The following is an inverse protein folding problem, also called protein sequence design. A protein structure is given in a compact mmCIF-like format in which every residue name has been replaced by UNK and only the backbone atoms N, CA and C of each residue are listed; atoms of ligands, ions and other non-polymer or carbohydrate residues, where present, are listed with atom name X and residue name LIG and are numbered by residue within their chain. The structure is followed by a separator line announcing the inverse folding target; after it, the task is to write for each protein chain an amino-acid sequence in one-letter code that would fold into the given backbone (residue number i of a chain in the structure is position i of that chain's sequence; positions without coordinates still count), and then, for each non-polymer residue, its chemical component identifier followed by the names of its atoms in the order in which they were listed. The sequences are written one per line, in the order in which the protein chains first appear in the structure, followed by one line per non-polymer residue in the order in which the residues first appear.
data_IF_130958512088
#
_entry.id   IF_130958512088
#
_cell.length_a   1.000
_cell.length_b   1.000
_cell.length_c   1.000
_cell.angle_alpha   90.00
_cell.angle_beta   90.00
_cell.angle_gamma   90.00
#
_symmetry.space_group_name_H-M   'P 1'
#
loop_
_entity.id
_entity.type
_entity.pdbx_description
1 polymer ?
#
# COMPACT_ATOMS: atom_id res chain seq x y z
N UNK A 1 -5.51 -14.89 26.06
CA UNK A 1 -4.40 -15.18 25.21
C UNK A 1 -3.24 -14.53 25.09
N UNK A 2 -1.76 -14.70 25.16
CA UNK A 2 -1.21 -13.92 25.05
C UNK A 2 -0.38 -13.67 23.37
N UNK A 3 -0.03 -13.12 22.31
CA UNK A 3 0.50 -13.14 21.46
C UNK A 3 1.60 -12.12 20.82
N UNK A 4 2.66 -12.06 20.65
CA UNK A 4 3.22 -11.28 20.31
C UNK A 4 3.52 -10.52 19.24
N UNK A 5 3.48 -9.29 19.07
CA UNK A 5 3.34 -8.47 17.69
C UNK A 5 3.98 -9.20 16.25
N UNK A 6 5.46 -9.58 16.86
CA UNK A 6 6.63 -9.86 15.98
C UNK A 6 6.57 -11.19 15.23
N UNK A 7 5.01 -12.25 14.91
CA UNK A 7 5.14 -13.57 14.23
C UNK A 7 3.58 -13.32 13.65
N UNK A 8 3.58 -14.23 12.44
CA UNK A 8 2.55 -14.60 12.17
C UNK A 8 1.94 -15.92 12.14
N UNK A 9 0.71 -15.89 12.57
CA UNK A 9 0.22 -17.58 12.64
C UNK A 9 -0.30 -18.44 11.66
N UNK A 10 -0.06 -19.30 11.22
CA UNK A 10 -1.09 -19.83 10.34
C UNK A 10 -1.41 -20.91 11.15
N UNK A 11 -2.11 -21.23 12.23
CA UNK A 11 -2.91 -22.45 13.28
C UNK A 11 -4.25 -21.24 13.30
N UNK A 12 -5.32 -22.17 13.07
CA UNK A 12 -6.83 -21.71 14.23
C UNK A 12 -6.51 -21.59 14.91
N UNK A 13 -6.12 -20.32 16.19
CA UNK A 13 -6.80 -21.01 17.51
C UNK A 13 -7.91 -21.10 18.19
N UNK A 14 -9.30 -21.03 17.36
CA UNK A 14 -10.95 -21.05 18.14
C UNK A 14 -10.82 -22.44 18.47
N UNK A 15 -10.14 -23.90 18.18
CA UNK A 15 -10.64 -24.88 18.75
C UNK A 15 -9.70 -25.73 19.49
N UNK A 16 -8.63 -24.24 20.34
CA UNK A 16 -8.03 -24.76 21.20
C UNK A 16 -8.74 -24.90 22.83
N UNK A 17 -7.81 -25.81 23.66
CA UNK A 17 -8.26 -25.95 24.61
C UNK A 17 -8.32 -24.60 25.72
N UNK A 18 -9.21 -24.30 26.53
CA UNK A 18 -9.63 -23.54 27.26
C UNK A 18 -8.66 -23.63 28.57
N UNK A 19 -7.53 -24.42 28.83
CA UNK A 19 -6.43 -24.77 29.80
C UNK A 19 -5.60 -23.96 29.78
N UNK A 20 -4.61 -23.78 30.82
CA UNK A 20 -3.20 -23.41 29.89
C UNK A 20 -2.28 -23.87 28.79
N UNK A 21 -1.91 -23.74 27.73
CA UNK A 21 -0.95 -24.00 26.78
C UNK A 21 -0.16 -23.16 26.22
N UNK A 22 0.86 -23.44 25.71
CA UNK A 22 1.94 -23.19 24.99
C UNK A 22 2.22 -23.60 23.53
N UNK A 23 2.65 -22.66 22.73
CA UNK A 23 2.68 -22.81 21.16
C UNK A 23 3.97 -23.11 21.30
N UNK A 24 4.38 -24.61 20.14
CA UNK A 24 5.75 -25.07 20.28
C UNK A 24 5.77 -25.38 18.70
N UNK A 25 7.23 -25.13 17.97
CA UNK A 25 7.82 -25.33 17.28
C UNK A 25 9.16 -26.29 17.21
N UNK A 26 9.41 -26.83 16.32
CA UNK A 26 10.92 -27.36 16.29
C UNK A 26 11.50 -26.30 15.75
N UNK A 27 12.66 -25.90 16.49
CA UNK A 27 14.08 -25.19 15.77
C UNK A 27 15.44 -25.68 15.44
N UNK A 28 16.11 -25.55 14.53
CA UNK A 28 17.49 -26.19 14.69
C UNK A 28 18.23 -26.08 16.16
N UNK A 29 19.15 -26.81 16.21
CA UNK A 29 20.40 -26.77 17.68
C UNK A 29 20.90 -25.33 17.95
N UNK A 30 21.47 -24.80 16.52
CA UNK A 30 22.10 -23.24 16.48
C UNK A 30 21.20 -21.95 17.03
N UNK A 31 19.64 -22.11 16.49
CA UNK A 31 18.94 -21.23 16.73
C UNK A 31 18.03 -21.63 18.46
N UNK A 32 18.18 -22.88 18.11
CA UNK A 32 17.71 -22.73 20.25
C UNK A 32 18.22 -21.53 21.21
N UNK A 33 19.21 -21.16 21.36
CA UNK A 33 19.58 -20.46 21.95
C UNK A 33 18.63 -18.65 22.15
N UNK A 34 18.14 -18.93 20.93
CA UNK A 34 16.47 -17.94 21.14
C UNK A 34 15.71 -17.80 21.63
N UNK A 35 15.70 -19.10 21.62
CA UNK A 35 14.34 -19.32 22.21
C UNK A 35 13.82 -19.66 24.30
N UNK A 36 13.11 -20.00 24.32
CA UNK A 36 12.40 -21.26 25.18
C UNK A 36 12.12 -22.22 25.08
N UNK A 37 13.17 -22.96 25.39
CA UNK A 37 13.03 -24.44 25.07
C UNK A 37 12.34 -25.12 26.45
N UNK A 38 11.45 -26.11 25.50
CA UNK A 38 10.50 -27.01 26.30
C UNK A 38 10.27 -28.57 25.75
N UNK A 39 10.76 -29.37 27.12
CA UNK A 39 10.99 -30.65 26.90
C UNK A 39 9.53 -31.48 27.50
N UNK A 40 8.78 -31.73 26.29
CA UNK A 40 7.67 -32.32 26.06
C UNK A 40 7.15 -33.50 25.92
N UNK A 41 6.66 -34.26 27.04
CA UNK A 41 5.72 -35.49 27.05
C UNK A 41 4.79 -35.61 26.94
N UNK A 42 3.95 -36.66 26.58
CA UNK A 42 2.64 -37.04 26.36
C UNK A 42 2.04 -35.19 25.79
N UNK A 43 2.29 -34.64 25.15
CA UNK A 43 1.83 -33.11 25.20
C UNK A 43 1.70 -32.37 26.36
N UNK A 44 1.97 -32.64 27.46
CA UNK A 44 2.28 -31.88 28.45
C UNK A 44 4.40 -31.43 28.60
N UNK A 45 4.55 -30.18 29.13
CA UNK A 45 5.31 -29.60 29.42
C UNK A 45 5.83 -30.24 31.09
N UNK A 46 7.68 -30.87 30.46
CA UNK A 46 8.16 -31.49 31.84
C UNK A 46 9.22 -30.58 31.92
N UNK A 47 9.65 -30.10 31.22
CA UNK A 47 11.17 -28.93 31.19
C UNK A 47 11.13 -27.97 30.60
N UNK A 48 11.87 -26.61 31.14
CA UNK A 48 11.82 -25.92 30.44
C UNK A 48 13.50 -25.19 30.32
N UNK A 49 13.94 -25.08 29.24
CA UNK A 49 15.17 -24.13 29.16
C UNK A 49 15.27 -23.02 28.26
N UNK A 50 15.55 -22.18 29.05
CA UNK A 50 15.41 -20.76 28.44
C UNK A 50 16.65 -20.01 27.91
N UNK A 51 16.90 -19.75 26.43
CA UNK A 51 17.76 -19.09 25.75
C UNK A 51 18.98 -19.72 25.95
N UNK A 52 19.47 -21.24 25.99
CA UNK A 52 20.05 -22.34 26.39
C UNK A 52 20.02 -23.32 24.73
N UNK A 53 21.23 -23.41 24.87
CA UNK A 53 21.47 -24.68 23.26
C UNK A 53 20.76 -25.78 23.68
N UNK A 54 20.06 -26.30 23.15
CA UNK A 54 18.71 -28.04 23.31
C UNK A 54 19.55 -28.49 22.22
N UNK A 55 18.94 -30.15 22.31
CA UNK A 55 18.60 -30.46 21.56
C UNK A 55 17.77 -30.94 20.85
N UNK A 56 17.65 -32.37 19.54
CA UNK A 56 16.22 -32.29 19.40
C UNK A 56 15.38 -32.79 20.19
N UNK A 57 15.24 -33.23 21.44
CA UNK A 57 14.18 -33.29 22.05
C UNK A 57 13.62 -32.14 22.65
N UNK A 58 14.13 -30.95 22.70
CA UNK A 58 13.20 -30.01 23.14
C UNK A 58 12.56 -29.50 21.87
N UNK A 59 11.68 -28.58 22.06
CA UNK A 59 10.70 -27.67 21.02
C UNK A 59 11.02 -26.41 21.54
N UNK A 60 10.97 -25.56 21.09
CA UNK A 60 10.59 -24.00 21.03
C UNK A 60 9.58 -23.61 20.99
N UNK A 61 9.30 -22.27 22.20
CA UNK A 61 8.37 -21.61 22.23
C UNK A 61 7.79 -20.73 21.19
N UNK A 62 6.90 -21.03 20.73
CA UNK A 62 6.75 -20.63 19.21
C UNK A 62 5.60 -19.15 19.33
N UNK A 63 5.65 -18.73 20.51
CA UNK A 63 4.42 -17.33 20.45
C UNK A 63 3.48 -17.22 21.03
N UNK A 64 2.20 -17.88 20.36
CA UNK A 64 0.95 -17.88 21.08
C UNK A 64 1.13 -18.40 22.53
N UNK A 65 0.49 -18.11 23.40
CA UNK A 65 0.25 -19.10 24.76
C UNK A 65 -1.50 -18.63 24.69
N UNK A 66 -1.83 -19.52 25.35
CA UNK A 66 -3.13 -19.40 26.25
C UNK A 66 -3.20 -19.28 27.98
N UNK A 67 -3.80 -18.59 28.43
CA UNK A 67 -3.13 -18.45 30.06
C UNK A 67 -4.63 -18.43 30.80
N UNK A 68 -4.65 -19.38 31.63
CA UNK A 68 -6.01 -19.19 32.64
C UNK A 68 -5.63 -18.79 33.64
N UNK A 69 -4.42 -19.33 34.13
CA UNK A 69 -3.74 -19.32 35.56
C UNK A 69 -3.18 -17.57 35.67
N UNK A 70 -3.96 -16.80 35.13
CA UNK A 70 -3.23 -15.24 34.52
C UNK A 70 -2.19 -14.80 35.52
N UNK A 71 -2.99 -14.95 36.74
CA UNK A 71 -2.63 -14.09 38.31
C UNK A 71 -1.11 -14.56 38.61
N UNK A 72 -0.87 -16.08 38.58
CA UNK A 72 0.67 -16.99 38.48
C UNK A 72 1.56 -16.50 37.23
N UNK A 73 1.18 -16.18 36.39
CA UNK A 73 1.47 -15.74 35.14
C UNK A 73 2.29 -14.69 35.44
N UNK A 74 1.57 -13.31 35.90
CA UNK A 74 1.43 -11.92 36.18
C UNK A 74 2.52 -11.68 37.15
N UNK A 75 2.44 -12.65 38.39
CA UNK A 75 3.29 -12.88 39.88
C UNK A 75 4.85 -12.84 38.81
N UNK A 76 4.88 -14.44 38.40
CA UNK A 76 6.14 -14.63 37.58
C UNK A 76 6.97 -13.26 36.94
N UNK A 77 6.52 -12.48 36.16
CA UNK A 77 6.93 -11.42 35.48
C UNK A 77 7.06 -10.45 36.59
N UNK A 78 6.59 -10.26 37.27
CA UNK A 78 6.65 -8.94 38.11
C UNK A 78 7.74 -9.48 39.63
N UNK A 79 8.15 -10.12 39.93
CA UNK A 79 8.88 -10.62 40.97
C UNK A 79 10.29 -10.79 40.29
N UNK A 80 10.72 -10.86 38.84
CA UNK A 80 11.92 -11.56 38.19
C UNK A 80 12.84 -10.21 37.95
N UNK A 81 13.80 -9.98 37.93
CA UNK A 81 14.65 -9.43 37.61
C UNK A 81 14.81 -8.96 36.20
N UNK A 82 14.51 -7.59 36.19
CA UNK A 82 14.34 -7.23 34.25
C UNK A 82 15.53 -7.72 33.88
N UNK A 83 15.66 -8.17 32.46
CA UNK A 83 16.99 -8.33 31.31
C UNK A 83 16.56 -7.07 30.70
N UNK A 84 17.83 -5.81 30.05
CA UNK A 84 17.61 -4.74 29.70
C UNK A 84 16.46 -4.09 29.52
N UNK A 85 16.12 -3.64 30.64
CA UNK A 85 14.92 -3.27 31.18
C UNK A 85 13.72 -3.73 30.99
N UNK A 86 13.68 -4.89 30.23
CA UNK A 86 12.40 -5.62 30.06
C UNK A 86 11.73 -6.81 30.70
N UNK A 87 10.75 -6.80 31.15
CA UNK A 87 10.36 -8.34 31.61
C UNK A 87 10.34 -9.37 30.59
N UNK A 88 11.51 -10.33 31.05
CA UNK A 88 11.48 -11.62 30.13
C UNK A 88 9.66 -12.35 30.34
N UNK A 89 9.50 -12.71 29.18
CA UNK A 89 8.19 -13.66 28.97
C UNK A 89 8.30 -14.99 29.55
N UNK A 90 9.32 -15.31 29.85
CA UNK A 90 9.99 -17.03 29.96
C UNK A 90 9.69 -17.08 31.88
N UNK A 91 9.68 -15.90 32.12
CA UNK A 91 9.79 -16.01 33.89
C UNK A 91 8.42 -16.36 34.07
N UNK A 92 7.26 -15.64 33.56
CA UNK A 92 5.84 -16.52 33.43
C UNK A 92 5.59 -17.41 33.22
N UNK A 93 5.96 -17.90 31.81
CA UNK A 93 5.81 -19.44 31.13
C UNK A 93 6.56 -20.11 32.83
N UNK A 94 7.55 -19.64 33.24
CA UNK A 94 8.35 -20.76 34.03
C UNK A 94 7.30 -20.51 35.70
N UNK A 95 7.08 -19.59 35.77
CA UNK A 95 5.93 -19.40 37.28
C UNK A 95 4.51 -20.59 36.94
N UNK A 96 4.09 -20.35 35.48
CA UNK A 96 2.63 -21.53 35.44
C UNK A 96 3.67 -22.85 35.30
N UNK A 97 4.41 -22.89 34.94
CA UNK A 97 5.03 -24.34 34.67
C UNK A 97 5.35 -24.96 36.57
N UNK A 98 5.58 -23.74 37.20
CA UNK A 98 5.78 -24.38 38.81
C UNK A 98 4.92 -25.00 38.93
N UNK A 99 3.63 -23.95 38.96
CA UNK A 99 2.37 -23.93 39.53
C UNK A 99 0.74 -24.48 39.42
N UNK A 100 0.82 -24.73 37.54
CA UNK A 100 0.19 -25.17 37.30
C UNK A 100 0.44 -26.38 35.74
N UNK A 101 -0.28 -27.36 35.25
CA UNK A 101 -0.08 -27.96 34.10
C UNK A 101 -0.13 -27.12 33.08
N UNK A 102 0.73 -27.49 32.14
CA UNK A 102 1.01 -26.18 30.87
C UNK A 102 0.86 -27.65 29.73
N UNK A 103 -0.12 -27.35 29.08
CA UNK A 103 -0.07 -28.37 27.55
C UNK A 103 0.62 -27.20 26.89
N UNK A 104 1.54 -28.52 25.66
CA UNK A 104 1.90 -28.03 24.44
C UNK A 104 1.20 -28.33 23.16
N UNK A 105 1.10 -27.07 22.21
CA UNK A 105 0.30 -27.28 21.30
C UNK A 105 1.56 -27.07 19.94
N UNK A 106 1.36 -27.83 19.25
CA UNK A 106 2.07 -27.48 17.97
C UNK A 106 1.17 -26.38 16.83
N UNK A 107 1.94 -25.06 16.96
CA UNK A 107 1.90 -24.43 16.00
C UNK A 107 2.61 -24.15 14.86
N UNK A 108 2.10 -23.98 13.52
CA UNK A 108 2.39 -23.33 12.59
C UNK A 108 2.86 -21.95 12.59
N UNK A 109 3.85 -21.36 12.76
CA UNK A 109 4.12 -19.81 12.53
C UNK A 109 5.49 -19.24 12.26
N UNK A 110 5.43 -18.02 11.81
CA UNK A 110 6.35 -17.67 10.98
C UNK A 110 7.03 -15.99 12.14
N UNK A 111 8.29 -16.33 12.26
CA UNK A 111 9.12 -14.97 13.23
C UNK A 111 9.81 -14.25 12.31
N UNK A 112 8.65 -13.38 12.55
CA UNK A 112 9.36 -11.68 11.59
C UNK A 112 10.39 -10.47 12.68
N UNK A 113 10.23 -11.35 13.91
CA UNK A 113 10.71 -10.16 14.81
C UNK A 113 12.22 -9.84 14.17
N UNK A 114 12.89 -9.98 13.53
CA UNK A 114 14.17 -9.21 12.64
C UNK A 114 13.91 -8.97 11.15
N UNK A 115 14.72 -8.08 10.94
CA UNK A 115 14.51 -7.63 9.22
C UNK A 115 14.60 -8.52 8.38
N UNK A 116 15.88 -9.47 8.62
CA UNK A 116 15.89 -10.37 7.64
C UNK A 116 14.76 -11.42 7.23
N UNK A 117 14.36 -11.56 8.37
CA UNK A 117 13.75 -12.93 8.57
C UNK A 117 12.13 -12.33 8.28
N UNK A 118 11.79 -10.84 8.38
CA UNK A 118 10.72 -9.99 7.50
C UNK A 118 10.60 -9.87 6.02
N UNK A 119 11.98 -9.87 5.49
CA UNK A 119 12.76 -9.84 3.99
C UNK A 119 12.28 -10.74 3.41
N UNK A 120 13.14 -11.84 4.10
CA UNK A 120 12.68 -13.03 3.44
C UNK A 120 11.08 -13.86 3.08
N UNK A 121 10.75 -13.28 4.24
CA UNK A 121 9.11 -13.70 4.07
C UNK A 121 8.29 -12.77 3.25
N UNK A 122 9.02 -11.58 3.08
CA UNK A 122 8.17 -10.98 1.92
C UNK A 122 8.72 -11.15 0.36
N UNK A 123 10.41 -11.52 0.54
CA UNK A 123 10.28 -12.12 -0.95
C UNK A 123 10.03 -13.51 -1.34
N UNK A 124 9.67 -14.40 -0.29
CA UNK A 124 8.52 -15.59 -0.59
C UNK A 124 7.02 -15.05 -0.76
N UNK A 125 6.72 -14.21 -0.71
CA UNK A 125 5.33 -13.70 -1.13
C UNK A 125 5.14 -13.33 -2.45
N UNK A 126 3.74 -14.39 -3.27
CA UNK A 126 4.13 -13.90 -4.61
C UNK A 126 3.43 -12.88 -4.69
N UNK A 127 2.81 -11.99 -3.49
CA UNK A 127 1.95 -10.44 -3.51
C UNK A 127 3.46 -9.18 -3.80
N UNK A 128 2.98 -8.39 -4.43
CA UNK A 128 4.10 -6.98 -4.31
C UNK A 128 3.69 -6.18 -3.49
N UNK A 129 4.57 -5.91 -2.65
CA UNK A 129 4.11 -5.05 -1.50
C UNK A 129 4.02 -3.74 -1.50
N UNK A 130 2.75 -2.79 -1.68
CA UNK A 130 2.37 -1.23 -1.58
C UNK A 130 2.37 -0.51 -0.10
N UNK A 131 3.06 -1.53 1.11
CA UNK A 131 2.52 -0.81 2.45
C UNK A 131 3.69 0.64 2.50
N UNK A 132 2.82 1.22 3.07
CA UNK A 132 4.18 2.58 3.81
C UNK A 132 4.64 2.15 4.65
N UNK A 133 5.55 2.54 5.23
CA UNK A 133 6.18 1.99 6.73
C UNK A 133 5.65 3.34 7.64
N UNK A 134 5.10 4.12 7.26
CA UNK A 134 4.38 4.77 8.44
C UNK A 134 3.05 5.19 8.35
N UNK A 135 2.55 4.37 7.65
CA UNK A 135 0.64 3.95 7.59
C UNK A 135 0.66 2.48 7.79
N UNK A 136 -0.80 2.41 8.68
CA UNK A 136 -1.53 1.39 8.99
C UNK A 136 -2.78 0.92 8.75
N UNK A 137 -3.37 -0.02 8.63
CA UNK A 137 -4.71 -0.02 8.25
C UNK A 137 -4.97 -1.16 8.84
N UNK A 138 -6.10 -0.84 9.93
CA UNK A 138 -6.81 -2.02 11.15
C UNK A 138 -7.98 -2.61 10.64
N UNK A 139 -8.50 -3.55 10.07
CA UNK A 139 -10.17 -4.28 10.09
C UNK A 139 -10.61 -4.55 11.62
N UNK A 140 -11.19 -3.86 12.30
CA UNK A 140 -11.69 -4.56 13.55
C UNK A 140 -13.97 -4.13 13.54
N UNK A 141 -14.25 -5.16 14.09
CA UNK A 141 -15.43 -5.16 14.24
C UNK A 141 -16.63 -4.26 13.63
N UNK A 142 -16.27 -4.29 11.79
CA UNK A 142 -16.10 -3.51 11.22
C UNK A 142 -16.52 -2.30 11.44
N UNK A 143 -15.35 -2.22 11.34
CA UNK A 143 -14.84 -0.54 11.01
C UNK A 143 -13.26 -0.67 10.66
N UNK A 144 -13.00 0.42 9.86
CA UNK A 144 -11.31 0.65 9.58
C UNK A 144 -11.51 1.40 10.09
N UNK A 145 -9.34 1.45 11.03
CA UNK A 145 -8.65 2.16 11.45
C UNK A 145 -8.02 2.52 10.67
N UNK A 146 -7.59 4.13 10.33
CA UNK A 146 -6.43 4.51 9.69
C UNK A 146 -5.22 5.42 10.90
N UNK A 147 -3.82 4.55 10.33
CA UNK A 147 -3.33 5.15 11.63
C UNK A 147 -1.94 5.70 10.98
N UNK A 148 -1.31 6.28 11.13
CA UNK A 148 0.03 7.30 10.98
C UNK A 148 1.01 7.98 12.00
N UNK A 149 2.51 7.41 11.41
CA UNK A 149 3.04 8.22 12.43
C UNK A 149 3.34 9.90 12.33
N UNK A 150 3.34 10.15 10.87
CA UNK A 150 2.45 11.27 10.38
C UNK A 150 1.57 12.14 10.60
N UNK A 151 1.43 12.76 11.72
CA UNK A 151 0.33 13.17 12.20
C UNK A 151 -0.28 14.18 11.73
N UNK A 152 0.82 15.03 10.87
CA UNK A 152 -0.23 16.06 9.83
C UNK A 152 -0.93 15.40 8.62
N UNK A 153 -0.20 14.85 7.99
CA UNK A 153 -0.98 13.83 6.93
C UNK A 153 -2.12 13.57 7.86
N UNK A 154 -2.62 13.46 8.72
CA UNK A 154 -3.88 12.33 9.47
C UNK A 154 -4.84 13.43 9.46
N UNK A 155 -4.11 14.77 10.05
CA UNK A 155 -5.22 16.06 10.24
C UNK A 155 -5.64 16.30 9.06
N UNK A 156 -4.78 16.52 7.68
CA UNK A 156 -5.17 17.22 6.56
C UNK A 156 -6.55 16.32 6.48
N UNK A 157 -6.14 14.80 6.67
CA UNK A 157 -7.14 13.92 5.79
C UNK A 157 -8.33 13.92 6.76
N UNK A 158 -7.86 13.89 7.85
CA UNK A 158 -9.78 14.40 8.60
C UNK A 158 -10.64 15.74 8.05
N UNK A 159 -9.65 16.90 7.81
CA UNK A 159 -10.07 18.08 7.12
C UNK A 159 -10.99 17.82 6.13
N UNK A 160 -10.25 17.10 4.68
CA UNK A 160 -10.46 16.75 3.59
C UNK A 160 -11.66 16.22 3.66
N UNK A 161 -11.89 15.04 4.72
CA UNK A 161 -13.13 14.05 4.39
C UNK A 161 -14.29 14.54 5.10
N UNK A 162 -14.20 15.56 5.91
CA UNK A 162 -15.18 16.47 6.24
C UNK A 162 -15.89 17.70 5.42
N UNK A 163 -15.12 17.80 4.45
CA UNK A 163 -15.74 18.81 3.43
C UNK A 163 -16.38 18.66 2.50
N UNK A 164 -16.96 17.14 2.05
CA UNK A 164 -17.43 16.21 1.57
C UNK A 164 -17.61 14.67 1.87
N UNK A 165 -18.85 14.79 3.03
CA UNK A 165 -18.70 13.71 3.58
C UNK A 165 -19.86 12.84 3.16
N UNK A 166 -20.69 13.17 2.23
CA UNK A 166 -21.66 12.41 1.73
C UNK A 166 -20.62 11.67 0.85
N UNK A 167 -19.45 11.70 0.41
CA UNK A 167 -18.88 10.59 -1.25
C UNK A 167 -17.55 9.83 -0.27
N UNK A 168 -17.22 10.41 0.99
CA UNK A 168 -16.41 9.46 1.75
C UNK A 168 -17.32 8.88 2.65
N UNK A 169 -16.45 7.71 3.64
CA UNK A 169 -16.91 7.22 4.65
C UNK A 169 -16.87 7.89 5.98
N UNK A 170 -18.13 7.96 7.01
CA UNK A 170 -18.28 8.80 7.90
C UNK A 170 -17.33 8.59 9.06
N UNK A 171 -16.69 9.72 9.56
CA UNK A 171 -15.41 9.44 10.17
C UNK A 171 -16.19 9.06 11.91
N UNK A 172 -15.86 8.13 12.33
CA UNK A 172 -16.70 7.87 13.74
C UNK A 172 -15.89 8.32 15.41
N UNK A 173 -14.65 8.02 14.98
CA UNK A 173 -13.10 8.66 15.98
C UNK A 173 -12.56 9.17 15.60
N UNK A 174 -11.68 9.98 15.60
CA UNK A 174 -10.67 10.28 15.09
C UNK A 174 -9.69 11.15 16.78
N UNK A 175 -8.46 10.45 16.14
CA UNK A 175 -7.66 11.39 17.51
C UNK A 175 -6.48 12.25 16.40
N UNK A 176 -5.02 12.49 17.09
CA UNK A 176 -3.81 13.21 16.29
C UNK A 176 -3.50 12.47 15.35
N UNK A 177 -2.89 10.75 15.49
CA UNK A 177 -2.60 10.01 14.55
C UNK A 177 -3.65 8.79 14.13
N UNK A 178 -4.63 9.20 14.15
CA UNK A 178 -5.50 8.24 13.44
C UNK A 178 -6.87 8.37 13.38
N UNK A 179 -8.01 7.81 12.64
CA UNK A 179 -9.20 8.07 12.10
C UNK A 179 -9.58 6.90 12.42
N UNK A 180 -11.08 6.06 12.37
CA UNK A 180 -11.63 5.62 12.01
C UNK A 180 -13.04 5.63 11.49
N UNK A 181 -13.69 4.94 10.93
CA UNK A 181 -14.66 4.94 10.36
C UNK A 181 -16.03 3.61 9.79
N UNK A 182 -16.82 3.10 9.54
CA UNK A 182 -17.58 1.99 9.42
C UNK A 182 -16.86 1.52 8.02
N UNK A 183 -16.88 0.24 8.37
CA UNK A 183 -16.54 -0.91 6.81
C UNK A 183 -17.45 -0.15 5.68
N UNK A 184 -17.39 -0.30 4.63
CA UNK A 184 -18.35 0.18 3.50
C UNK A 184 -18.33 -1.26 2.63
N UNK A 185 -19.10 -1.99 2.55
CA UNK A 185 -19.43 -3.06 2.01
C UNK A 185 -19.66 -3.56 0.48
N UNK A 186 -18.81 -3.08 -0.53
CA UNK A 186 -19.04 -3.40 -1.72
C UNK A 186 -17.73 -3.69 -2.65
N UNK A 187 -17.78 -3.72 -3.56
CA UNK A 187 -16.67 -4.37 -4.44
C UNK A 187 -15.93 -2.60 -5.15
N UNK A 188 -14.45 -3.31 -4.98
CA UNK A 188 -13.78 -2.27 -5.86
C UNK A 188 -13.60 -2.30 -7.20
N UNK A 189 -13.88 -0.97 -8.02
CA UNK A 189 -14.27 -0.57 -9.31
C UNK A 189 -13.82 -1.52 -10.45
N UNK A 190 -12.20 -2.26 -10.03
CA UNK A 190 -11.76 -3.17 -10.62
C UNK A 190 -12.55 -4.21 -10.96
N UNK A 191 -12.98 -4.71 -10.41
CA UNK A 191 -13.69 -5.72 -9.66
C UNK A 191 -15.70 -5.82 -10.58
N UNK A 192 -16.34 -4.79 -10.81
CA UNK A 192 -17.38 -4.42 -11.40
C UNK A 192 -17.42 -4.81 -13.41
N UNK A 193 -15.97 -4.88 -14.01
CA UNK A 193 -16.39 -5.75 -15.49
C UNK A 193 -17.73 -4.67 -15.95
N UNK A 194 -18.10 -3.52 -16.04
CA UNK A 194 -19.18 -3.25 -16.39
C UNK A 194 -18.78 -1.71 -16.87
N UNK A 195 -19.14 -1.27 -18.58
CA UNK A 195 -19.26 -0.03 -18.85
C UNK A 195 -19.93 0.99 -18.96
N UNK A 196 -21.29 0.93 -18.70
CA UNK A 196 -22.33 1.24 -18.20
C UNK A 196 -22.05 1.81 -16.79
N UNK A 197 -21.70 0.84 -15.87
CA UNK A 197 -21.22 1.65 -14.25
C UNK A 197 -19.92 2.54 -14.52
N UNK A 198 -19.38 2.52 -15.52
CA UNK A 198 -18.09 3.33 -15.55
C UNK A 198 -18.61 5.07 -16.20
N UNK A 199 -19.90 4.88 -16.96
CA UNK A 199 -20.39 5.92 -17.65
C UNK A 199 -21.09 6.60 -16.30
N UNK A 200 -22.02 5.82 -15.38
CA UNK A 200 -22.64 6.42 -14.05
C UNK A 200 -21.26 6.97 -12.82
N UNK A 201 -20.26 6.07 -12.90
CA UNK A 201 -18.92 7.06 -12.14
C UNK A 201 -18.89 8.08 -12.70
N UNK A 202 -17.88 8.07 -13.69
CA UNK A 202 -18.19 9.76 -14.68
C UNK A 202 -18.90 10.87 -14.33
N UNK A 203 -20.61 10.46 -14.21
CA UNK A 203 -21.14 11.36 -13.98
C UNK A 203 -21.49 11.92 -12.91
N UNK A 204 -21.35 10.82 -11.74
CA UNK A 204 -21.28 10.39 -9.93
C UNK A 204 -20.27 11.22 -9.77
N UNK A 205 -19.10 11.45 -10.30
CA UNK A 205 -17.72 11.80 -9.59
C UNK A 205 -17.61 13.75 -10.39
N UNK A 206 -18.59 13.82 -11.62
CA UNK A 206 -18.78 15.22 -12.14
C UNK A 206 -19.68 16.01 -11.30
N UNK A 207 -20.71 15.46 -10.77
CA UNK A 207 -21.55 15.75 -10.00
C UNK A 207 -21.43 16.24 -8.42
N UNK A 208 -20.31 15.03 -7.96
CA UNK A 208 -20.01 15.35 -6.42
C UNK A 208 -18.97 15.34 -5.82
N UNK A 209 -18.09 15.33 -6.44
CA UNK A 209 -16.84 15.17 -6.11
C UNK A 209 -15.89 17.17 -6.94
N UNK A 210 -16.27 16.73 -8.22
CA UNK A 210 -15.32 17.87 -8.87
C UNK A 210 -15.87 19.21 -8.97
N UNK A 211 -16.40 19.58 -7.39
CA UNK A 211 -16.91 21.52 -7.50
C UNK A 211 -15.60 22.26 -7.82
N UNK A 212 -15.86 23.15 -8.19
CA UNK A 212 -15.21 24.00 -9.28
C UNK A 212 -15.24 25.24 -7.56
N UNK A 213 -13.35 25.50 -7.26
CA UNK A 213 -13.06 26.15 -6.82
C UNK A 213 -12.50 27.84 -7.16
N UNK A 214 -12.88 28.71 -6.58
CA UNK A 214 -12.54 30.13 -7.06
C UNK A 214 -10.97 30.50 -6.61
N UNK A 215 -10.14 30.53 -7.63
CA UNK A 215 -8.62 30.68 -7.13
C UNK A 215 -8.22 31.86 -8.13
N UNK A 216 -7.13 32.61 -7.68
CA UNK A 216 -6.22 33.42 -9.13
C UNK A 216 -5.26 32.29 -9.68
N UNK A 217 -5.51 32.86 -11.41
CA UNK A 217 -4.74 31.64 -11.96
C UNK A 217 -2.92 31.42 -11.45
N UNK A 218 -2.58 32.67 -11.21
CA UNK A 218 -1.47 32.47 -10.59
C UNK A 218 -0.80 31.87 -9.83
N UNK A 219 -1.78 31.52 -8.66
CA UNK A 219 -1.61 30.94 -7.40
C UNK A 219 -1.65 29.47 -8.13
N UNK A 220 -2.97 29.28 -8.68
CA UNK A 220 -3.02 27.80 -9.11
C UNK A 220 -1.26 27.47 -10.17
N UNK A 221 -1.51 28.35 -11.25
CA UNK A 221 -0.31 27.99 -11.80
C UNK A 221 1.03 27.61 -11.05
N UNK A 222 1.21 28.27 -9.86
CA UNK A 222 2.45 28.13 -9.05
C UNK A 222 1.99 26.64 -8.64
N UNK A 223 0.83 26.60 -7.89
CA UNK A 223 0.92 25.24 -7.10
C UNK A 223 0.74 24.09 -8.19
N UNK A 224 0.64 24.28 -9.43
CA UNK A 224 1.13 23.27 -10.76
C UNK A 224 2.67 22.87 -11.08
N UNK A 225 2.93 23.64 -11.01
CA UNK A 225 4.53 23.99 -10.83
C UNK A 225 5.14 23.15 -10.16
N UNK A 226 4.70 23.41 -8.69
CA UNK A 226 5.41 22.43 -7.78
C UNK A 226 5.13 21.25 -7.56
N UNK A 227 3.66 21.21 -8.24
CA UNK A 227 3.26 19.48 -7.94
C UNK A 227 3.88 19.10 -9.15
N UNK A 228 4.14 19.39 -10.56
CA UNK A 228 4.09 18.51 -11.29
C UNK A 228 5.57 18.67 -11.87
N UNK A 229 6.28 19.61 -11.36
CA UNK A 229 7.62 20.13 -12.84
C UNK A 229 8.76 19.76 -10.81
N UNK A 230 8.31 20.34 -10.17
CA UNK A 230 9.77 20.35 -8.78
C UNK A 230 9.42 18.67 -8.20
N UNK A 231 8.41 18.53 -8.06
CA UNK A 231 8.64 17.06 -7.11
C UNK A 231 8.96 16.15 -8.32
N UNK A 232 8.57 16.33 -9.60
CA UNK A 232 8.82 15.18 -10.52
C UNK A 232 10.62 15.51 -10.46
N UNK A 233 10.77 16.53 -11.06
CA UNK A 233 12.35 16.05 -10.80
C UNK A 233 13.37 15.84 -9.44
N UNK A 234 12.35 16.14 -8.80
CA UNK A 234 12.79 15.58 -7.38
C UNK A 234 12.72 14.24 -7.14
N UNK A 235 11.57 13.59 -8.01
CA UNK A 235 11.31 12.19 -7.77
C UNK A 235 12.40 11.20 -8.92
N UNK A 236 12.56 11.91 -10.32
CA UNK A 236 13.62 11.19 -11.13
C UNK A 236 14.94 11.22 -10.38
N UNK A 237 15.46 12.24 -9.93
CA UNK A 237 16.75 12.28 -9.00
C UNK A 237 16.49 11.57 -8.73
N UNK A 238 15.88 11.08 -7.15
CA UNK A 238 16.00 10.15 -6.39
C UNK A 238 15.80 8.79 -7.19
N UNK A 239 15.11 8.59 -7.97
CA UNK A 239 15.18 6.90 -8.73
C UNK A 239 17.15 7.07 -9.38
N UNK A 240 17.47 8.51 -10.24
CA UNK A 240 19.28 7.89 -10.16
C UNK A 240 20.03 8.20 -9.36
N UNK A 241 19.55 8.22 -8.18
CA UNK A 241 20.41 8.13 -6.90
C UNK A 241 20.35 6.64 -6.63
N UNK A 242 19.66 6.00 -6.59
CA UNK A 242 18.87 4.27 -6.22
C UNK A 242 19.72 3.63 -7.39
N UNK A 243 19.91 4.23 -8.49
CA UNK A 243 20.71 3.46 -9.44
C UNK A 243 21.39 4.55 -10.23
N UNK A 244 22.63 4.57 -9.25
CA UNK A 244 23.63 5.41 -9.85
C UNK A 244 24.13 5.14 -11.19
N UNK A 245 24.62 3.78 -11.84
CA UNK A 245 25.00 3.39 -13.10
C UNK A 245 23.44 2.72 -14.19
N UNK A 246 22.06 2.86 -13.60
CA UNK A 246 20.99 2.48 -14.94
C UNK A 246 20.60 3.65 -15.68
N UNK A 247 20.81 3.25 -16.92
CA UNK A 247 20.47 4.09 -18.22
C UNK A 247 19.11 3.17 -17.97
N UNK A 248 18.00 4.11 -18.13
CA UNK A 248 16.69 4.29 -19.21
C UNK A 248 16.41 3.15 -20.16
N UNK A 249 15.78 2.39 -20.73
CA UNK A 249 15.48 1.86 -22.18
C UNK A 249 15.30 3.27 -23.12
N UNK A 250 15.79 3.11 -23.91
CA UNK A 250 15.54 3.88 -25.42
C UNK A 250 14.68 2.73 -25.91
N UNK A 251 13.95 2.17 -26.11
CA UNK A 251 12.78 1.47 -26.66
C UNK A 251 12.44 0.47 -25.73
N UNK A 252 10.56 0.81 -25.50
CA UNK A 252 9.46 0.17 -25.22
C UNK A 252 8.76 -0.60 -25.67
N UNK A 253 8.69 -1.92 -25.90
CA UNK A 253 7.51 -2.92 -26.69
C UNK A 253 8.25 -2.91 -27.88
N UNK A 254 9.21 -2.54 -28.44
CA UNK A 254 9.84 -2.17 -29.82
C UNK A 254 9.72 -0.73 -30.17
N UNK A 255 8.98 0.10 -29.32
CA UNK A 255 8.94 1.45 -30.32
C UNK A 255 10.02 2.30 -29.40
N UNK A 256 10.81 2.84 -30.60
CA UNK A 256 12.04 3.59 -30.11
C UNK A 256 11.00 5.21 -29.34
N UNK A 257 12.13 5.19 -28.08
CA UNK A 257 12.20 6.66 -27.67
C UNK A 257 12.72 7.33 -27.39
N UNK A 258 12.70 8.73 -27.33
CA UNK A 258 14.05 9.65 -26.80
C UNK A 258 14.26 9.53 -25.55
N UNK A 259 15.60 9.82 -25.09
CA UNK A 259 16.12 9.71 -23.69
C UNK A 259 15.03 10.79 -22.83
N UNK A 260 14.97 10.46 -21.37
CA UNK A 260 14.20 11.01 -20.62
C UNK A 260 14.49 12.79 -20.32
N UNK A 261 15.92 12.83 -20.79
CA UNK A 261 15.86 14.64 -20.21
C UNK A 261 15.56 15.22 -21.60
N UNK A 262 15.40 14.46 -23.06
CA UNK A 262 14.87 14.77 -24.02
C UNK A 262 13.43 14.80 -23.48
N UNK A 263 13.01 14.05 -23.48
CA UNK A 263 11.30 14.00 -23.50
C UNK A 263 10.65 15.28 -22.38
N UNK A 264 11.61 15.36 -20.96
CA UNK A 264 11.50 16.63 -20.07
C UNK A 264 11.42 18.01 -20.83
N UNK A 265 12.83 17.78 -21.83
CA UNK A 265 12.53 19.34 -22.02
C UNK A 265 11.46 19.73 -23.16
N UNK A 266 11.18 18.31 -23.97
CA UNK A 266 9.88 18.93 -24.87
C UNK A 266 9.05 18.92 -24.61
N UNK A 267 8.22 18.67 -22.66
CA UNK A 267 7.26 19.18 -22.75
C UNK A 267 6.82 20.24 -22.23
N UNK A 268 5.49 21.00 -22.64
CA UNK A 268 5.37 22.05 -22.65
C UNK A 268 4.78 22.57 -20.85
N UNK A 269 5.53 22.73 -20.36
CA UNK A 269 5.24 22.18 -18.66
C UNK A 269 4.32 23.83 -18.51
N UNK A 270 4.54 24.53 -19.01
CA UNK A 270 3.87 26.23 -19.12
C UNK A 270 2.07 25.82 -19.38
N UNK A 271 2.01 24.95 -20.61
CA UNK A 271 0.64 24.64 -20.63
C UNK A 271 -0.09 23.43 -19.35
N UNK A 272 0.97 22.58 -18.57
CA UNK A 272 0.67 22.06 -17.35
C UNK A 272 0.53 22.99 -16.13
N UNK A 273 0.72 24.07 -16.18
CA UNK A 273 0.83 24.40 -15.02
C UNK A 273 -0.94 25.34 -15.30
N UNK A 274 -1.31 25.41 -16.25
CA UNK A 274 -2.67 26.02 -16.42
C UNK A 274 -3.57 25.45 -15.79
N UNK A 275 -4.24 24.94 -14.19
CA UNK A 275 -4.99 23.55 -13.83
C UNK A 275 -6.18 24.68 -13.69
N UNK A 276 -7.00 23.03 -13.78
CA UNK A 276 -8.92 23.67 -13.24
C UNK A 276 -8.85 23.54 -11.90
N UNK A 277 -9.18 24.58 -11.02
CA UNK A 277 -9.35 24.17 -9.77
C UNK A 277 -10.28 23.92 -9.38
N UNK A 278 -10.62 22.69 -8.86
CA UNK A 278 -11.52 21.96 -7.76
C UNK A 278 -11.54 21.05 -6.60
N UNK A 279 -12.27 20.96 -6.11
CA UNK A 279 -11.83 19.66 -5.21
C UNK A 279 -11.88 18.45 -5.73
N UNK A 280 -10.56 17.62 -5.25
CA UNK A 280 -10.19 16.49 -6.15
C UNK A 280 -10.42 15.45 -5.10
N UNK A 281 -10.06 14.43 -5.14
CA UNK A 281 -9.63 12.90 -4.34
C UNK A 281 -7.66 12.89 -4.38
N UNK A 282 -7.37 12.82 -5.37
CA UNK A 282 -5.85 13.23 -5.70
C UNK A 282 -5.16 11.73 -5.76
N UNK A 283 -5.85 10.66 -5.32
CA UNK A 283 -5.46 9.29 -5.92
C UNK A 283 -6.69 8.88 -6.67
N UNK A 284 -7.30 9.39 -7.62
CA UNK A 284 -8.90 8.46 -7.80
C UNK A 284 -8.50 7.48 -9.01
N UNK A 285 -7.71 6.43 -8.32
CA UNK A 285 -7.92 4.86 -9.00
C UNK A 285 -8.84 3.84 -8.72
N UNK A 286 -8.60 3.04 -9.55
CA UNK A 286 -10.30 1.72 -9.46
C UNK A 286 -10.00 1.25 -8.39
N UNK A 287 -9.11 1.56 -7.71
CA UNK A 287 -8.90 0.27 -6.07
C UNK A 287 -9.55 0.78 -5.07
N UNK A 288 -9.51 2.50 -5.30
CA UNK A 288 -9.99 3.53 -4.37
C UNK A 288 -11.67 4.06 -4.25
N UNK A 289 -11.97 3.33 -5.18
CA UNK A 289 -13.70 4.23 -5.23
C UNK A 289 -14.15 2.36 -5.49
N UNK A 290 -15.07 2.44 -4.34
CA UNK A 290 -16.01 1.54 -3.81
C UNK A 290 -17.23 1.77 -4.32
N UNK A 291 -18.21 0.31 -4.80
CA UNK A 291 -19.59 0.74 -5.18
C UNK A 291 -20.49 -0.50 -5.16
N UNK A 292 -21.85 -0.35 -4.01
CA UNK A 292 -22.62 -1.35 -3.84
C UNK A 292 -23.90 -0.78 -3.82
N UNK A 293 -25.04 -1.47 -4.44
CA UNK A 293 -26.44 -1.22 -4.53
C UNK A 293 -26.59 0.51 -5.10
N UNK A 294 -25.78 0.87 -6.24
CA UNK A 294 -26.06 1.95 -6.95
C UNK A 294 -25.23 3.40 -6.25
N UNK A 295 -24.54 2.89 -5.26
CA UNK A 295 -23.72 4.13 -4.37
C UNK A 295 -22.61 3.87 -4.74
N UNK A 296 -21.47 4.67 -5.05
CA UNK A 296 -20.41 5.24 -5.03
C UNK A 296 -20.04 5.35 -3.88
N UNK A 297 -18.52 5.22 -2.41
CA UNK A 297 -18.04 5.66 -2.01
C UNK A 297 -16.44 5.72 -2.64
N UNK A 298 -15.54 6.47 -1.88
CA UNK A 298 -14.20 7.20 -2.47
C UNK A 298 -13.63 6.70 -0.78
N UNK A 299 -12.49 5.97 -1.08
CA UNK A 299 -11.70 5.59 0.08
C UNK A 299 -9.90 6.40 -0.41
N UNK A 300 -8.74 6.56 0.56
CA UNK A 300 -8.00 6.13 0.61
C UNK A 300 -7.27 8.19 -0.56
N UNK A 301 -8.31 9.09 0.13
CA UNK A 301 -7.63 10.13 -1.06
C UNK A 301 -6.59 10.54 -0.41
N UNK A 302 -5.61 11.34 -1.52
CA UNK A 302 -5.02 12.10 -1.04
C UNK A 302 -4.69 13.45 0.20
N UNK A 303 -3.68 14.05 0.92
CA UNK A 303 -4.16 14.11 1.63
C UNK A 303 -4.45 15.98 1.83
N UNK A 304 -3.13 16.19 0.40
CA UNK A 304 -3.54 17.51 -0.17
C UNK A 304 -2.91 17.69 -1.48
N UNK A 305 -3.17 18.92 -2.18
CA UNK A 305 -2.43 19.07 -3.53
C UNK A 305 -1.41 20.39 -3.34
N UNK A 306 -0.35 19.97 -2.95
CA UNK A 306 0.93 21.15 -2.90
C UNK A 306 0.75 22.25 -1.83
N UNK A 307 0.17 21.24 -1.11
CA UNK A 307 0.02 21.62 0.44
C UNK A 307 -1.49 22.34 1.19
N UNK A 308 -2.10 22.24 -0.28
CA UNK A 308 -4.01 22.63 -0.31
C UNK A 308 -4.70 21.61 0.32
N UNK A 309 -5.99 21.86 1.22
CA UNK A 309 -6.66 20.29 1.15
C UNK A 309 -8.16 20.77 0.38
N UNK A 310 -8.22 21.91 0.27
CA UNK A 310 -9.74 22.12 0.17
C UNK A 310 -9.59 22.04 -1.17
N UNK A 311 -8.87 21.86 -2.17
CA UNK A 311 -8.83 22.15 -3.90
C UNK A 311 -7.15 21.33 -4.46
N UNK A 312 -7.48 21.15 -5.81
CA UNK A 312 -6.24 21.09 -6.67
C UNK A 312 -6.63 20.97 -8.32
N UNK A 313 -6.18 20.55 -9.18
CA UNK A 313 -6.41 20.29 -10.53
C UNK A 313 -7.25 19.56 -10.81
N UNK A 314 -8.29 19.42 -11.68
CA UNK A 314 -8.96 18.11 -12.10
C UNK A 314 -8.38 17.38 -13.12
N UNK A 315 -7.36 17.98 -13.90
CA UNK A 315 -6.25 17.24 -14.45
C UNK A 315 -5.62 16.21 -14.49
N UNK A 316 -5.43 16.04 -12.51
CA UNK A 316 -4.53 15.54 -11.74
C UNK A 316 -5.62 14.12 -11.70
N UNK A 317 -6.98 14.37 -11.20
CA UNK A 317 -7.72 13.27 -11.03
C UNK A 317 -8.33 11.97 -11.70
N UNK A 318 -8.04 13.33 -13.03
CA UNK A 318 -8.78 12.24 -14.53
C UNK A 318 -7.02 11.65 -14.96
N UNK A 319 -6.06 12.22 -14.55
CA UNK A 319 -4.66 11.04 -15.31
C UNK A 319 -4.97 10.17 -14.00
N UNK A 320 -5.01 10.15 -12.95
CA UNK A 320 -4.86 9.08 -12.45
C UNK A 320 -6.21 7.90 -12.26
N UNK A 321 -7.29 8.59 -12.84
CA UNK A 321 -8.65 7.88 -13.41
C UNK A 321 -7.54 7.29 -14.32
N UNK A 322 -7.55 7.64 -15.57
CA UNK A 322 -6.41 7.10 -17.36
C UNK A 322 -5.49 6.42 -16.48
N UNK A 323 -4.42 6.12 -15.46
CA UNK A 323 -3.37 5.44 -14.96
C UNK A 323 -4.26 4.44 -14.89
N UNK A 324 -5.11 4.27 -13.79
CA UNK A 324 -6.05 3.27 -13.59
C UNK A 324 -6.53 2.25 -14.56
N UNK A 325 -6.75 2.82 -16.13
CA UNK A 325 -7.37 2.24 -16.86
C UNK A 325 -6.38 0.93 -17.71
N UNK A 326 -4.91 2.05 -17.77
CA UNK A 326 -3.81 1.25 -18.60
C UNK A 326 -2.81 0.91 -17.79
N UNK A 327 -2.87 0.73 -16.15
CA UNK A 327 -2.56 -0.37 -15.22
C UNK A 327 -3.27 -0.67 -14.31
N UNK A 328 -3.92 -2.25 -14.23
CA UNK A 328 -4.80 -2.83 -13.35
C UNK A 328 -3.99 -2.48 -11.90
N UNK A 329 -3.76 -1.92 -11.36
CA UNK A 329 -2.92 -1.65 -10.10
C UNK A 329 -3.11 -3.56 -9.05
N UNK A 330 -4.21 -3.69 -9.29
CA UNK A 330 -4.84 -5.42 -8.66
C UNK A 330 -4.18 -6.26 -8.81
N UNK A 331 -4.03 -6.51 -10.30
CA UNK A 331 -2.74 -7.09 -10.79
C UNK A 331 -1.18 -7.08 -10.89
N UNK A 332 -0.91 -5.82 -10.00
CA UNK A 332 0.41 -5.71 -9.95
C UNK A 332 0.96 -6.34 -8.34
N UNK A 333 -0.68 -5.81 -7.29
CA UNK A 333 -0.52 -6.54 -6.79
C UNK A 333 -0.01 -8.44 -5.93
N UNK A 334 -1.21 -8.87 -6.99
CA UNK A 334 -1.00 -9.74 -7.33
C UNK A 334 -0.27 -10.07 -7.95
N UNK A 335 0.88 -9.83 -8.63
CA UNK A 335 1.71 -9.81 -9.51
C UNK A 335 1.99 -10.66 -10.81
N UNK A 336 0.81 -10.03 -11.13
CA UNK A 336 0.10 -10.37 -12.71
C UNK A 336 1.25 -9.74 -13.63
N UNK A 337 2.47 -9.24 -13.49
CA UNK A 337 3.35 -8.57 -14.82
C UNK A 337 4.53 -8.57 -14.77
N UNK A 338 5.17 -8.74 -15.75
CA UNK A 338 6.53 -8.85 -16.12
C UNK A 338 6.94 -7.70 -16.65
N UNK A 339 8.59 -7.51 -16.46
CA UNK A 339 9.47 -6.25 -16.78
C UNK A 339 10.72 -7.52 -17.17
N UNK A 340 11.17 -7.03 -18.42
CA UNK A 340 12.64 -7.49 -19.02
C UNK A 340 13.02 -6.64 -19.56
N UNK A 341 14.38 -6.23 -19.21
CA UNK A 341 14.92 -5.59 -20.06
C UNK A 341 16.83 -6.04 -20.41
N UNK A 342 16.82 -5.44 -21.58
CA UNK A 342 18.08 -6.16 -22.53
C UNK A 342 18.57 -4.93 -23.38
N UNK A 343 19.68 -4.68 -23.04
CA UNK A 343 20.55 -3.90 -23.57
C UNK A 343 19.52 -2.27 -24.50
N UNK A 344 19.56 -1.86 -23.08
CA UNK A 344 18.38 -0.41 -23.47
C UNK A 344 16.78 -0.49 -24.33
N UNK A 345 16.84 -1.94 -24.33
CA UNK A 345 15.03 -2.46 -24.45
C UNK A 345 14.75 -2.57 -23.34
N UNK A 346 13.54 -2.32 -23.48
CA UNK A 346 12.36 -2.83 -22.40
C UNK A 346 11.33 -3.64 -22.51
N UNK A 347 10.93 -4.77 -22.25
CA UNK A 347 9.90 -5.19 -22.96
C UNK A 347 8.99 -5.58 -21.72
N UNK A 348 7.41 -4.97 -21.27
CA UNK A 348 6.33 -4.67 -20.37
C UNK A 348 5.40 -5.51 -20.76
N UNK A 349 5.29 -6.51 -20.05
CA UNK A 349 3.58 -7.21 -19.94
C UNK A 349 2.62 -7.07 -18.73
N UNK A 350 1.74 -6.60 -19.39
CA UNK A 350 0.90 -6.05 -17.83
C UNK A 350 -0.68 -7.08 -18.51
N UNK A 351 -1.38 -7.61 -17.37
CA UNK A 351 -2.42 -8.48 -18.14
C UNK A 351 -3.51 -7.52 -18.64
N UNK A 352 -4.32 -7.68 -19.84
CA UNK A 352 -5.44 -6.45 -20.30
C UNK A 352 -6.88 -7.42 -19.42
N UNK A 353 -7.41 -6.26 -18.57
CA UNK A 353 -8.69 -6.62 -18.77
C UNK A 353 -9.46 -7.05 -20.16
N UNK A 354 -10.89 -7.37 -19.93
CA UNK A 354 -11.69 -7.66 -20.60
C UNK A 354 -12.47 -6.67 -21.24
N UNK A 355 -12.53 -5.46 -20.81
CA UNK A 355 -13.08 -4.54 -21.15
C UNK A 355 -11.89 -3.19 -21.19
N UNK A 356 -11.09 -3.34 -21.00
CA UNK A 356 -10.25 -2.36 -21.18
C UNK A 356 -10.14 -1.47 -22.23
N UNK A 357 -9.89 -1.88 -23.15
CA UNK A 357 -10.12 -1.19 -24.72
C UNK A 357 -11.60 -0.30 -24.83
N UNK A 358 -12.30 -0.85 -24.66
CA UNK A 358 -13.98 -0.31 -24.10
C UNK A 358 -14.11 1.01 -23.37
N UNK A 359 -13.62 0.77 -21.98
CA UNK A 359 -13.06 1.95 -21.07
C UNK A 359 -12.39 3.01 -21.32
N UNK A 360 -11.67 2.40 -21.96
CA UNK A 360 -10.35 3.80 -22.25
C UNK A 360 -11.47 4.63 -23.50
N UNK A 361 -12.05 3.89 -24.20
CA UNK A 361 -12.52 4.62 -25.19
C UNK A 361 -13.80 5.71 -24.81
N UNK A 362 -14.59 4.96 -23.88
CA UNK A 362 -15.57 5.85 -23.25
C UNK A 362 -14.65 6.82 -22.18
N UNK A 363 -13.49 6.55 -21.46
CA UNK A 363 -13.15 7.84 -20.93
C UNK A 363 -12.79 9.09 -22.29
N UNK A 364 -12.07 8.62 -22.85
CA UNK A 364 -11.45 9.61 -23.69
C UNK A 364 -12.89 10.16 -24.59
N UNK A 365 -13.97 9.56 -25.26
CA UNK A 365 -15.12 10.34 -25.21
C UNK A 365 -15.45 11.22 -24.40
N UNK A 366 -15.94 10.52 -22.90
CA UNK A 366 -16.23 11.90 -22.32
C UNK A 366 -15.40 12.82 -21.99
N UNK A 367 -14.17 12.78 -21.90
CA UNK A 367 -12.91 13.96 -22.44
C UNK A 367 -13.63 14.45 -23.26
N UNK A 368 -13.11 13.83 -24.73
CA UNK A 368 -12.93 15.07 -25.48
C UNK A 368 -15.13 15.74 -25.41
N UNK A 369 -16.05 15.32 -24.80
CA UNK A 369 -17.23 15.49 -24.93
C UNK A 369 -17.68 16.90 -23.93
N UNK A 370 -16.38 16.90 -23.22
CA UNK A 370 -15.97 18.13 -22.08
C UNK A 370 -15.67 19.27 -22.26
N UNK A 371 -14.55 19.36 -23.50
CA UNK A 371 -13.65 19.72 -23.78
C UNK A 371 -12.01 19.94 -23.59
N UNK A 372 -11.89 18.99 -22.46
CA UNK A 372 -10.73 18.78 -22.30
C UNK A 372 -9.59 18.37 -22.60
N UNK A 373 -8.47 18.54 -22.56
CA UNK A 373 -6.96 17.81 -22.95
C UNK A 373 -6.83 17.03 -22.75
N UNK A 374 -7.10 15.35 -23.84
CA UNK A 374 -6.95 14.45 -23.39
C UNK A 374 -5.08 14.01 -23.70
N UNK A 375 -4.30 14.92 -24.59
CA UNK A 375 -2.94 15.13 -24.26
C UNK A 375 -2.44 15.22 -23.09
N UNK A 376 -2.80 16.09 -22.47
CA UNK A 376 -2.30 16.88 -21.18
C UNK A 376 -2.84 15.84 -20.07
N UNK A 377 -3.51 15.22 -20.24
CA UNK A 377 -4.24 13.89 -19.35
C UNK A 377 -3.04 13.04 -19.46
N UNK A 378 -2.83 12.29 -20.86
CA UNK A 378 -1.88 11.43 -21.21
C UNK A 378 -0.51 11.87 -20.22
N UNK A 379 -0.07 12.74 -20.70
CA UNK A 379 1.37 13.37 -20.43
C UNK A 379 1.34 13.66 -18.57
N UNK A 380 0.61 13.95 -18.19
CA UNK A 380 0.52 14.23 -16.30
C UNK A 380 0.11 12.85 -16.17
N UNK A 381 -0.30 11.44 -16.37
CA UNK A 381 -0.43 9.98 -16.31
C UNK A 381 0.84 9.52 -16.40
N UNK A 382 1.66 9.75 -17.75
CA UNK A 382 3.06 9.77 -17.44
C UNK A 382 4.00 9.97 -16.48
N UNK A 383 3.42 11.52 -15.99
CA UNK A 383 4.60 12.02 -15.09
C UNK A 383 3.97 11.57 -13.69
N UNK A 384 2.69 10.91 -13.63
CA UNK A 384 2.29 10.38 -12.24
C UNK A 384 2.96 8.91 -12.17
N UNK A 385 3.53 8.29 -13.26
CA UNK A 385 4.15 6.95 -13.20
C UNK A 385 5.91 7.74 -12.99
N UNK A 386 6.49 8.39 -13.67
CA UNK A 386 7.56 8.55 -13.06
C UNK A 386 7.69 9.05 -11.22
N UNK A 387 6.78 9.84 -10.98
CA UNK A 387 6.62 10.38 -9.66
C UNK A 387 6.18 8.93 -8.73
N UNK A 388 5.66 7.93 -9.13
CA UNK A 388 5.39 7.00 -8.56
C UNK A 388 7.14 5.97 -8.08
N UNK A 389 7.67 5.86 -9.14
CA UNK A 389 8.80 4.99 -9.58
C UNK A 389 9.62 4.91 -8.44
N UNK A 390 10.20 6.01 -7.70
CA UNK A 390 11.71 5.69 -6.74
C UNK A 390 10.62 5.66 -5.48
N UNK A 391 9.38 5.31 -5.45
CA UNK A 391 8.46 4.78 -4.45
C UNK A 391 8.71 3.19 -3.82
N UNK A 392 8.88 2.42 -5.23
CA UNK A 392 8.19 1.37 -5.14
C UNK A 392 10.25 0.24 -5.36
N UNK A 393 10.06 -0.76 -5.29
CA UNK A 393 10.87 -1.90 -5.54
C UNK A 393 10.84 -2.55 -6.77
N UNK A 394 12.07 -2.90 -7.49
CA UNK A 394 12.40 -3.35 -8.89
C UNK A 394 11.50 -4.78 -9.05
N UNK A 395 10.80 -5.04 -9.61
CA UNK A 395 10.95 -4.47 -11.11
C UNK A 395 10.00 -3.35 -11.43
N UNK A 396 9.13 -3.34 -10.83
CA UNK A 396 7.89 -2.39 -10.72
C UNK A 396 8.22 -1.10 -10.86
N UNK A 397 9.34 -0.40 -10.37
CA UNK A 397 9.49 1.01 -10.07
C UNK A 397 10.19 1.01 -11.52
N UNK A 398 10.88 0.45 -12.04
CA UNK A 398 11.94 0.02 -13.76
C UNK A 398 10.70 0.17 -14.68
N UNK A 399 9.87 -0.38 -14.46
CA UNK A 399 8.65 -0.77 -15.22
C UNK A 399 8.03 0.92 -15.69
N UNK A 400 7.50 1.28 -14.22
CA UNK A 400 6.86 2.53 -14.08
C UNK A 400 7.90 3.46 -14.74
N UNK A 401 9.26 4.08 -14.69
CA UNK A 401 9.89 4.73 -15.04
C UNK A 401 10.00 4.50 -17.05
N UNK A 402 9.74 3.31 -17.57
CA UNK A 402 10.06 3.15 -19.11
C UNK A 402 8.66 3.19 -19.29
N UNK A 403 7.75 3.19 -19.06
CA UNK A 403 5.99 2.96 -19.37
C UNK A 403 5.61 5.15 -19.09
N UNK A 404 6.09 5.14 -18.13
CA UNK A 404 5.90 6.75 -17.88
C UNK A 404 6.77 7.64 -19.05
N UNK A 405 7.88 6.92 -18.96
CA UNK A 405 8.72 8.18 -20.42
C UNK A 405 8.32 7.53 -21.81
N UNK A 406 7.71 6.55 -22.25
CA UNK A 406 7.15 6.06 -23.32
C UNK A 406 5.58 6.58 -23.70
N UNK A 407 4.91 6.61 -22.47
CA UNK A 407 3.64 7.42 -22.52
C UNK A 407 3.88 8.89 -22.91
N UNK A 408 4.66 9.82 -22.25
CA UNK A 408 4.84 10.95 -22.56
C UNK A 408 5.90 11.47 -23.50
N UNK A 409 6.34 10.34 -24.01
CA UNK A 409 7.17 10.63 -25.69
C UNK A 409 6.48 10.52 -26.86
N UNK A 410 5.07 9.68 -26.67
CA UNK A 410 3.86 9.45 -27.36
C UNK A 410 3.51 10.46 -27.71
N UNK A 411 3.22 11.48 -26.95
CA UNK A 411 2.25 12.86 -27.10
C UNK A 411 3.35 13.88 -27.06
N UNK A 412 4.57 13.85 -27.08
CA UNK A 412 5.55 15.20 -27.10
C UNK A 412 6.32 14.77 -28.41
N UNK A 413 6.23 13.90 -29.02
CA UNK A 413 7.06 13.42 -30.28
C UNK A 413 6.15 13.30 -31.29
N UNK A 414 5.05 12.80 -31.15
CA UNK A 414 4.28 12.27 -31.99
C UNK A 414 3.84 13.60 -33.29
N UNK A 415 4.30 13.93 -34.47
CA UNK A 415 3.65 14.41 -35.05
C UNK A 415 2.11 14.85 -35.27
N UNK A 416 1.50 15.50 -35.04
CA UNK A 416 -0.18 15.91 -35.32
C UNK A 416 -0.46 15.86 -36.69
N UNK A 417 -0.26 14.49 -37.77
CA UNK A 417 -0.67 14.14 -39.02
C UNK A 417 -1.99 13.47 -39.01
N UNK A 418 -3.02 13.58 -38.47
CA UNK A 418 -4.33 13.48 -38.61
C UNK A 418 -5.07 14.61 -38.72
N UNK A 419 -5.29 15.48 -39.77
CA UNK A 419 -6.31 16.41 -39.83
C UNK A 419 -7.94 15.71 -40.09
#
# INVERSE_FOLDING_TARGET
YYMPCDCILHTNLENLPKTNWIGTTKVSQDESNSYCNLKVENGLVHEIRDKQICNSDYVAFSAPLFVKDYEIFWEGLKNNKKIKNEHQISNGIISLFQKSTLTAVDIKWEDIGDLKKYQKILSESENFDFSKPNEFIYFINNMVIKFSTESENILQLISKLKIHSDIFPKIKSSGKNFFCYDYFEGNIFYNLNDVSKFELLLNWLEKNLWHSVNIEDKKMNNLCKKFYYEKTIKRINNFKEKYKNYELPLSVNGNDIHSLDEILEKISWDELFNGIPCFIHGDLNFGNILYNENKFCLIDCRPNFAGFVEFGDLYYDLAKLYAGLIINFQDIRDNNFKYIESNQNAKIYLKKWELQESLIEKFESYIISKNLNLKRIKILTGITFLNMAPLHNSPFDKLLMAFGSKLINDQVFTNNNTT
#
